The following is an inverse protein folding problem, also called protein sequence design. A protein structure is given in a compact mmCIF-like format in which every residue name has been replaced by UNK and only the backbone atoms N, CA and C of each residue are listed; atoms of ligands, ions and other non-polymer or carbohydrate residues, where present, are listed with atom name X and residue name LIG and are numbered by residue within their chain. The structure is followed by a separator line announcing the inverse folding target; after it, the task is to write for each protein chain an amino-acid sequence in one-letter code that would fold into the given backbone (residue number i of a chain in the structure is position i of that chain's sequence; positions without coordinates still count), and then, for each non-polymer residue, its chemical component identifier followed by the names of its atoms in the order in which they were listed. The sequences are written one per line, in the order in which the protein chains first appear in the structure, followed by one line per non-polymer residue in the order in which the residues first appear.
data_IF_198581033004
#
_entry.id   IF_198581033004
#
_cell.length_a   1.000
_cell.length_b   1.000
_cell.length_c   1.000
_cell.angle_alpha   90.00
_cell.angle_beta   90.00
_cell.angle_gamma   90.00
#
_symmetry.space_group_name_H-M   'P 1'
#
loop_
_entity.id
_entity.type
_entity.pdbx_description
1 polymer ?
#
# COMPACT_ATOMS: atom_id res chain seq x y z
N UNK A 1 4.69 -25.67 3.53
CA UNK A 1 4.75 -25.12 2.08
C UNK A 1 5.66 -23.87 2.20
N UNK A 2 6.15 -23.81 0.71
CA UNK A 2 6.91 -22.12 1.06
C UNK A 2 6.70 -21.57 0.07
N UNK A 3 5.98 -20.37 -0.16
CA UNK A 3 5.66 -19.59 -1.42
C UNK A 3 6.80 -19.10 -2.02
N UNK A 4 7.07 -19.77 -3.27
CA UNK A 4 8.35 -19.45 -4.11
C UNK A 4 8.21 -18.97 -5.40
N UNK A 5 8.54 -17.60 -5.64
CA UNK A 5 8.55 -16.91 -7.18
C UNK A 5 9.39 -17.36 -8.51
N UNK A 6 8.96 -16.77 -9.23
CA UNK A 6 9.52 -17.57 -10.40
C UNK A 6 11.32 -17.15 -10.34
N UNK A 7 11.79 -16.62 -9.60
CA UNK A 7 13.16 -15.93 -9.29
C UNK A 7 13.92 -16.44 -8.06
N UNK A 8 13.43 -17.29 -7.60
CA UNK A 8 13.24 -18.57 -6.53
C UNK A 8 13.58 -18.01 -5.16
N UNK A 9 12.94 -16.48 -4.82
CA UNK A 9 12.82 -15.97 -3.54
C UNK A 9 11.48 -15.96 -2.90
N UNK A 10 11.88 -16.62 -1.60
CA UNK A 10 11.17 -16.88 -0.58
C UNK A 10 9.97 -15.38 -0.54
N UNK A 11 8.80 -15.52 -0.49
CA UNK A 11 7.78 -14.58 -0.09
C UNK A 11 8.29 -14.83 2.00
N UNK A 12 8.58 -14.39 2.90
CA UNK A 12 8.32 -14.38 4.01
C UNK A 12 8.37 -13.01 4.45
N UNK A 13 7.96 -11.83 3.77
CA UNK A 13 7.09 -10.43 4.64
C UNK A 13 5.83 -10.20 3.47
N UNK A 14 5.30 -9.09 4.27
CA UNK A 14 3.48 -8.41 3.39
C UNK A 14 3.93 -6.92 3.95
N UNK A 15 3.61 -6.18 2.84
CA UNK A 15 3.80 -4.89 2.79
C UNK A 15 2.19 -4.42 2.79
N UNK A 16 1.41 -3.73 3.79
CA UNK A 16 0.43 -3.43 3.78
C UNK A 16 0.18 -1.49 3.65
N UNK A 17 -0.26 -1.08 2.85
CA UNK A 17 -0.32 -0.03 2.42
C UNK A 17 -1.61 0.74 3.47
N UNK A 18 -1.72 1.49 4.05
CA UNK A 18 -3.19 1.81 5.04
C UNK A 18 -4.03 3.01 4.46
N UNK A 19 -2.78 3.93 4.07
CA UNK A 19 -3.23 5.21 3.74
C UNK A 19 -2.53 6.05 2.45
N UNK A 20 -3.40 6.46 1.68
CA UNK A 20 -2.04 7.57 0.85
C UNK A 20 -1.75 9.05 0.91
N UNK A 21 -2.54 9.49 2.38
CA UNK A 21 -2.35 10.57 2.53
C UNK A 21 -1.40 10.79 3.58
N UNK A 22 -0.25 11.39 3.23
CA UNK A 22 0.93 12.34 3.72
C UNK A 22 0.82 13.23 4.29
N UNK A 23 0.99 14.06 5.15
CA UNK A 23 1.40 15.26 5.79
C UNK A 23 2.39 15.85 5.46
N UNK A 24 3.58 15.75 4.47
CA UNK A 24 4.47 15.94 4.65
C UNK A 24 4.63 15.95 2.72
N UNK A 25 5.16 16.83 2.42
CA UNK A 25 5.58 16.96 0.51
C UNK A 25 6.98 16.72 0.33
N UNK A 26 7.72 16.00 0.15
CA UNK A 26 8.60 15.28 0.20
C UNK A 26 9.06 15.82 -1.82
N UNK A 27 10.02 16.23 -2.31
CA UNK A 27 10.20 16.51 -3.61
C UNK A 27 10.45 14.95 -4.16
N UNK A 28 11.25 14.33 -3.23
CA UNK A 28 11.45 12.72 -4.20
C UNK A 28 10.52 11.77 -3.74
N UNK A 29 8.98 12.32 -3.37
CA UNK A 29 7.77 11.51 -2.88
C UNK A 29 6.59 11.90 -3.64
N UNK A 30 6.77 13.03 -3.78
CA UNK A 30 5.30 13.68 -4.24
C UNK A 30 6.02 14.95 -4.72
N UNK A 31 6.28 14.98 -5.63
CA UNK A 31 7.20 16.19 -6.72
C UNK A 31 6.14 16.46 -6.94
N UNK A 32 4.54 16.71 -7.14
CA UNK A 32 3.52 17.42 -8.08
C UNK A 32 2.52 17.87 -7.13
N UNK A 33 2.91 17.46 -6.05
CA UNK A 33 1.94 18.29 -5.15
C UNK A 33 0.16 17.71 -5.43
N UNK A 34 -0.01 16.66 -6.14
CA UNK A 34 -0.92 15.75 -6.89
C UNK A 34 -1.99 15.34 -5.28
N UNK A 35 -2.24 15.98 -3.83
CA UNK A 35 -2.55 15.54 -2.84
C UNK A 35 -4.31 16.39 -3.37
N UNK A 36 -4.44 16.74 -4.38
CA UNK A 36 -5.65 17.32 -5.24
C UNK A 36 -6.56 16.04 -5.23
N UNK A 37 -5.68 14.48 -6.16
CA UNK A 37 -6.43 13.30 -6.81
C UNK A 37 -6.39 12.74 -5.96
N UNK A 38 -6.77 12.66 -4.85
CA UNK A 38 -7.17 11.32 -3.86
C UNK A 38 -8.38 11.32 -4.07
N UNK A 39 -8.61 10.43 -4.86
CA UNK A 39 -10.13 10.33 -5.07
C UNK A 39 -10.85 9.21 -4.00
N UNK A 40 -11.75 10.48 -3.67
CA UNK A 40 -12.34 10.34 -2.67
C UNK A 40 -13.00 8.75 -2.05
N UNK A 41 -11.88 8.10 -1.07
CA UNK A 41 -12.66 7.03 -0.52
C UNK A 41 -13.05 5.72 -1.09
N UNK A 42 -13.20 5.23 -2.29
CA UNK A 42 -13.72 4.56 -3.15
C UNK A 42 -12.69 3.04 -3.02
N UNK A 43 -11.41 2.93 -2.67
CA UNK A 43 -10.76 1.78 -2.77
C UNK A 43 -9.73 1.43 -2.18
N UNK A 44 -10.18 2.07 -0.72
CA UNK A 44 -9.34 1.41 0.66
C UNK A 44 -9.77 0.12 1.39
N UNK A 45 -9.44 -0.27 2.09
CA UNK A 45 -9.42 -1.94 2.30
C UNK A 45 -10.20 -1.61 3.56
N UNK A 46 -11.46 -2.26 3.73
CA UNK A 46 -11.91 -2.04 5.41
C UNK A 46 -11.11 -3.23 6.16
N UNK A 47 -11.68 -2.63 7.51
CA UNK A 47 -10.82 -3.38 8.31
C UNK A 47 -11.23 -5.12 8.54
N UNK A 48 -12.44 -5.64 8.09
CA UNK A 48 -12.36 -6.48 7.91
C UNK A 48 -11.38 -7.32 6.90
N UNK A 49 -11.48 -6.91 5.55
CA UNK A 49 -10.77 -7.54 4.88
C UNK A 49 -9.37 -7.45 5.02
N UNK A 50 -8.88 -6.33 5.43
CA UNK A 50 -7.26 -6.83 6.11
C UNK A 50 -6.73 -7.79 7.43
N UNK A 51 -7.91 -8.04 8.20
CA UNK A 51 -8.31 -8.96 8.81
C UNK A 51 -8.47 -10.23 8.05
N UNK A 52 -8.83 -10.63 7.02
CA UNK A 52 -8.77 -11.48 6.47
C UNK A 52 -7.55 -11.90 5.87
N UNK A 53 -6.52 -11.06 5.00
CA UNK A 53 -5.41 -11.12 4.89
C UNK A 53 -4.34 -11.71 5.60
N UNK A 54 -4.46 -11.54 7.30
CA UNK A 54 -3.43 -11.69 7.57
C UNK A 54 -3.63 -12.57 8.90
#
# INVERSE_FOLDING_TARGET
MKLIDNFNRIHDYVRISLIDKCNLNCIYCNPSNSFGRFESNKSILTYEELFRLI
#
